data_IF_200765496536
#
_entry.id   IF_200765496536
#
_cell.length_a   1.000
_cell.length_b   1.000
_cell.length_c   1.000
_cell.angle_alpha   90.00
_cell.angle_beta   90.00
_cell.angle_gamma   90.00
#
_symmetry.space_group_name_H-M   'P 1'
#
loop_
_entity.id
_entity.type
_entity.pdbx_description
1 polymer ?
#
# COMPACT_ATOMS: atom_id res chain seq x y z
N UNK A 1 9.30 -0.32 -19.18
CA UNK A 1 8.35 -2.01 -19.45
C UNK A 1 8.49 -1.18 -21.28
N UNK A 2 9.54 -1.81 -21.90
CA UNK A 2 9.22 -1.74 -23.54
C UNK A 2 8.07 -2.28 -24.22
N UNK A 3 7.45 -1.78 -24.82
CA UNK A 3 6.20 -1.51 -25.48
C UNK A 3 6.57 -3.07 -26.23
N UNK A 4 6.16 -4.21 -25.98
CA UNK A 4 5.16 -5.54 -27.18
C UNK A 4 5.03 -4.59 -28.17
N UNK A 5 5.77 -5.47 -29.20
CA UNK A 5 4.59 -4.65 -30.46
C UNK A 5 3.33 -5.63 -30.82
N UNK A 6 2.70 -4.56 -30.63
CA UNK A 6 0.91 -4.95 -31.02
C UNK A 6 0.78 -5.72 -32.22
N UNK A 7 0.09 -7.03 -31.83
CA UNK A 7 -0.35 -7.85 -33.12
C UNK A 7 -0.51 -7.61 -33.98
N UNK A 8 0.08 -6.92 -35.51
CA UNK A 8 -0.33 -6.28 -36.62
C UNK A 8 -0.53 -7.82 -37.45
N UNK A 9 -1.37 -7.72 -37.95
CA UNK A 9 -1.89 -9.09 -39.11
C UNK A 9 -2.91 -9.50 -39.36
N UNK A 10 -3.49 -9.91 -40.79
CA UNK A 10 -4.38 -10.06 -41.22
C UNK A 10 -5.27 -11.13 -40.84
N UNK A 11 -6.72 -9.55 -40.62
CA UNK A 11 -7.99 -10.44 -40.30
C UNK A 11 -8.78 -11.56 -41.04
N UNK A 12 -7.92 -12.05 -41.64
CA UNK A 12 -8.55 -13.34 -42.84
C UNK A 12 -9.22 -14.35 -42.17
N UNK A 13 -8.94 -14.71 -40.80
CA UNK A 13 -9.17 -15.22 -39.48
C UNK A 13 -9.48 -14.84 -38.56
N UNK A 14 -10.94 -13.85 -37.93
CA UNK A 14 -11.05 -12.99 -37.00
C UNK A 14 -10.98 -13.63 -36.05
N UNK A 15 -11.34 -15.08 -35.46
CA UNK A 15 -11.24 -15.51 -34.32
C UNK A 15 -9.82 -15.73 -33.43
N UNK A 16 -9.04 -16.49 -34.48
CA UNK A 16 -7.33 -16.87 -34.06
C UNK A 16 -6.93 -15.41 -33.78
N UNK A 17 -7.37 -13.99 -34.71
CA UNK A 17 -6.64 -12.93 -34.08
C UNK A 17 -7.44 -12.30 -32.85
N UNK A 18 -8.59 -12.55 -32.63
CA UNK A 18 -9.30 -12.43 -31.33
C UNK A 18 -8.31 -13.15 -30.14
N UNK A 19 -7.91 -14.08 -30.11
CA UNK A 19 -7.58 -14.51 -29.18
C UNK A 19 -6.14 -14.55 -28.76
N UNK A 20 -5.57 -14.14 -29.99
CA UNK A 20 -3.99 -13.83 -29.81
C UNK A 20 -3.65 -12.20 -29.37
N UNK A 21 -4.95 -11.62 -29.39
CA UNK A 21 -5.21 -9.93 -28.71
C UNK A 21 -5.36 -10.12 -27.15
N UNK A 22 -6.40 -11.63 -27.27
CA UNK A 22 -6.65 -11.47 -25.79
C UNK A 22 -5.42 -12.12 -24.61
N UNK A 23 -4.77 -13.43 -25.58
CA UNK A 23 -3.74 -13.82 -24.84
C UNK A 23 -2.30 -12.90 -24.76
N UNK A 24 -1.91 -12.06 -25.64
CA UNK A 24 -1.30 -10.85 -25.61
C UNK A 24 -1.50 -9.42 -24.26
N UNK A 25 -3.08 -9.29 -23.87
CA UNK A 25 -3.41 -8.42 -23.11
C UNK A 25 -3.45 -9.05 -21.95
N UNK A 26 -3.69 -10.65 -21.81
CA UNK A 26 -3.75 -11.14 -20.66
C UNK A 26 -2.68 -11.49 -19.49
N UNK A 27 -1.32 -11.44 -20.49
CA UNK A 27 0.07 -11.83 -20.50
C UNK A 27 0.84 -10.68 -20.04
N UNK A 28 0.30 -9.29 -20.22
CA UNK A 28 0.85 -8.15 -20.36
C UNK A 28 0.22 -8.04 -18.64
N UNK A 29 -0.97 -8.17 -18.33
CA UNK A 29 -1.32 -8.49 -16.99
C UNK A 29 -0.84 -9.28 -16.43
N UNK A 30 -0.52 -10.39 -16.17
CA UNK A 30 0.50 -11.07 -15.18
C UNK A 30 1.77 -10.71 -15.01
N UNK A 31 2.29 -10.18 -16.23
CA UNK A 31 3.87 -9.60 -16.09
C UNK A 31 4.02 -8.04 -15.33
N UNK A 32 2.52 -7.52 -15.39
CA UNK A 32 2.34 -6.70 -14.51
C UNK A 32 2.23 -7.01 -12.83
N UNK A 33 1.45 -7.51 -12.56
CA UNK A 33 1.19 -8.16 -11.73
C UNK A 33 2.44 -8.59 -10.91
N UNK A 34 3.26 -9.70 -11.99
CA UNK A 34 4.58 -10.20 -11.28
C UNK A 34 5.65 -9.27 -11.00
N UNK A 35 5.79 -8.26 -11.99
CA UNK A 35 6.35 -7.13 -11.34
C UNK A 35 6.28 -6.55 -10.04
N UNK A 36 5.03 -6.02 -9.75
CA UNK A 36 4.59 -5.62 -8.48
C UNK A 36 4.68 -6.37 -8.00
N UNK A 37 4.82 -7.91 -7.70
CA UNK A 37 4.74 -8.78 -6.44
C UNK A 37 6.62 -9.29 -6.13
N UNK A 38 7.57 -9.18 -7.95
CA UNK A 38 9.25 -9.77 -7.70
C UNK A 38 9.57 -9.08 -6.32
N UNK A 39 9.64 -7.77 -6.30
CA UNK A 39 10.20 -7.07 -4.81
C UNK A 39 9.74 -7.59 -3.88
N UNK A 40 8.68 -8.65 -3.55
CA UNK A 40 7.68 -8.44 -2.38
C UNK A 40 9.39 -9.24 -0.83
N UNK A 41 10.13 -10.32 -1.46
CA UNK A 41 10.44 -11.02 -0.71
C UNK A 41 12.04 -10.35 -0.13
N UNK A 42 12.07 -9.67 -0.85
CA UNK A 42 13.82 -8.48 -0.03
C UNK A 42 13.35 -7.37 0.40
N UNK A 43 11.90 -6.73 0.05
CA UNK A 43 11.43 -5.23 0.50
C UNK A 43 11.11 -5.89 2.23
N UNK A 44 10.53 -7.38 2.46
CA UNK A 44 10.42 -7.51 3.77
C UNK A 44 11.49 -8.09 4.61
N UNK A 45 12.42 -8.26 4.18
CA UNK A 45 14.10 -9.01 4.58
C UNK A 45 14.57 -7.33 5.22
N UNK A 46 14.63 -6.85 4.08
CA UNK A 46 15.72 -5.55 4.58
C UNK A 46 14.48 -4.81 5.86
N UNK A 47 12.98 -4.51 5.71
CA UNK A 47 12.16 -3.88 6.55
C UNK A 47 12.56 -4.53 7.82
N UNK A 48 12.56 -6.22 7.89
CA UNK A 48 12.44 -6.97 9.03
C UNK A 48 13.75 -6.28 9.89
N UNK A 49 15.11 -6.71 9.03
CA UNK A 49 16.50 -6.16 9.72
C UNK A 49 16.27 -4.99 10.13
N UNK A 50 16.14 -3.86 9.77
CA UNK A 50 16.10 -2.50 9.82
C UNK A 50 15.46 -2.85 11.29
N UNK A 51 13.75 -3.20 11.49
CA UNK A 51 13.41 -3.41 12.64
C UNK A 51 13.98 -4.17 13.77
N UNK A 52 15.40 -5.22 13.40
CA UNK A 52 15.48 -5.73 13.99
C UNK A 52 16.44 -4.70 14.62
N UNK A 53 17.65 -4.70 14.08
CA UNK A 53 18.62 -3.44 14.06
C UNK A 53 18.04 -2.41 15.36
N UNK A 54 16.50 -1.64 14.95
CA UNK A 54 16.75 -0.65 15.72
C UNK A 54 16.29 -1.66 16.65
N UNK A 55 15.39 -2.22 17.34
CA UNK A 55 15.10 -3.16 18.58
C UNK A 55 16.32 -3.22 18.93
N UNK A 56 17.44 -4.16 18.43
CA UNK A 56 18.78 -4.12 19.51
C UNK A 56 19.47 -3.24 19.43
N UNK A 57 19.38 -1.98 18.66
CA UNK A 57 20.50 -0.63 18.88
C UNK A 57 19.35 -0.05 20.00
N UNK A 58 18.13 -0.19 20.40
CA UNK A 58 17.68 0.16 21.36
C UNK A 58 18.13 -0.03 22.71
N UNK A 59 17.64 -1.28 22.81
CA UNK A 59 18.55 -2.84 23.89
C UNK A 59 19.75 -2.25 24.18
N UNK A 60 20.49 -2.46 23.44
CA UNK A 60 22.19 -2.48 23.96
C UNK A 60 22.15 -1.00 24.62
N UNK A 61 21.42 0.34 23.57
CA UNK A 61 22.14 1.59 24.17
C UNK A 61 21.18 1.78 25.45
N UNK A 62 20.23 0.92 25.66
CA UNK A 62 19.47 0.95 27.15
C UNK A 62 20.30 -0.04 28.08
N UNK A 63 21.06 -0.83 27.62
CA UNK A 63 21.79 -2.12 28.81
C UNK A 63 23.34 -1.59 28.90
N UNK A 64 24.05 -0.82 28.33
CA UNK A 64 25.40 -0.64 28.03
C UNK A 64 25.30 0.51 29.48
N UNK A 65 25.05 1.58 29.43
CA UNK A 65 24.39 2.24 30.51
C UNK A 65 24.35 1.30 32.24
N UNK A 66 23.74 0.71 32.19
CA UNK A 66 23.46 -0.05 33.50
C UNK A 66 24.26 -1.38 33.69
N UNK A 67 25.29 -1.54 32.65
CA UNK A 67 26.32 -2.49 33.51
C UNK A 67 27.54 -1.74 33.71
N UNK A 68 27.68 -0.47 33.08
CA UNK A 68 28.61 0.20 33.45
C UNK A 68 28.20 0.56 35.09
N UNK A 69 26.95 0.62 35.33
CA UNK A 69 26.96 0.94 36.76
C UNK A 69 27.12 -0.37 37.94
N UNK A 70 27.50 -1.51 37.38
CA UNK A 70 27.45 -2.55 37.94
C UNK A 70 29.21 -2.93 37.89
N UNK A 71 30.15 -2.04 37.67
CA UNK A 71 31.87 -2.13 37.38
C UNK A 71 32.01 -3.15 37.67
N UNK A 72 31.58 -3.46 36.71
CA UNK A 72 31.67 -5.66 36.32
C UNK A 72 32.89 -5.22 35.03
N UNK A 73 33.42 -4.29 34.87
CA UNK A 73 34.04 -4.15 33.37
C UNK A 73 35.13 -2.73 33.67
N UNK A 74 36.32 -2.82 33.08
CA UNK A 74 37.06 -1.76 33.64
C UNK A 74 37.08 -1.21 32.28
N UNK A 75 36.35 -1.32 30.96
CA UNK A 75 36.02 -0.66 30.55
C UNK A 75 35.09 0.40 30.19
N UNK A 76 34.96 1.72 29.64
CA UNK A 76 34.40 3.03 29.67
C UNK A 76 32.96 2.27 28.26
N UNK A 77 31.58 2.57 28.77
CA UNK A 77 30.61 1.47 27.71
C UNK A 77 29.68 2.64 27.24
N UNK A 78 29.41 3.78 28.08
CA UNK A 78 28.36 4.67 27.59
C UNK A 78 28.74 5.26 26.40
N UNK A 79 30.25 5.48 25.93
CA UNK A 79 29.90 5.81 24.79
C UNK A 79 29.71 5.42 23.69
N UNK A 80 29.47 3.52 23.47
CA UNK A 80 29.16 2.18 22.71
C UNK A 80 27.18 2.39 22.83
N UNK A 81 26.95 2.48 24.04
CA UNK A 81 25.02 3.55 23.68
C UNK A 81 24.89 3.85 23.25
N UNK A 82 25.67 5.00 22.89
CA UNK A 82 25.20 6.28 22.03
C UNK A 82 24.72 5.92 20.87
N UNK A 83 26.47 5.09 20.22
CA UNK A 83 26.56 4.68 18.82
C UNK A 83 25.49 3.83 19.08
N UNK A 84 25.06 2.88 20.11
CA UNK A 84 24.04 1.74 19.79
C UNK A 84 22.89 2.97 19.48
N UNK A 85 22.23 3.77 20.14
CA UNK A 85 21.23 4.53 20.12
C UNK A 85 20.77 5.33 18.59
N UNK A 86 22.18 5.92 18.10
CA UNK A 86 22.44 6.62 16.91
C UNK A 86 22.26 5.35 15.51
N UNK A 87 22.78 4.19 15.65
CA UNK A 87 22.05 3.10 14.92
C UNK A 87 20.78 2.77 15.05
N UNK A 88 20.05 2.89 15.55
CA UNK A 88 18.99 2.26 16.00
C UNK A 88 17.52 4.07 15.09
N UNK A 89 18.21 4.79 15.10
CA UNK A 89 17.66 6.05 14.93
C UNK A 89 18.02 6.18 13.18
N UNK A 90 18.95 5.84 12.57
CA UNK A 90 19.48 5.74 11.58
C UNK A 90 18.67 4.40 10.98
N UNK A 91 18.40 3.21 11.88
CA UNK A 91 17.90 2.11 10.55
C UNK A 91 15.96 2.66 10.76
N UNK A 92 15.49 3.02 11.83
CA UNK A 92 14.35 3.84 11.73
C UNK A 92 14.15 5.15 10.38
N UNK A 93 14.92 5.48 10.43
CA UNK A 93 15.20 7.01 9.39
C UNK A 93 15.57 6.43 8.11
N UNK A 94 15.98 5.04 7.91
CA UNK A 94 16.29 4.27 6.97
C UNK A 94 14.32 3.79 6.27
N UNK A 95 14.15 3.19 7.58
CA UNK A 95 12.62 2.39 6.88
C UNK A 95 11.41 3.08 7.17
N UNK A 96 11.57 4.56 7.51
CA UNK A 96 10.86 5.82 7.05
C UNK A 96 11.08 6.41 6.18
N UNK A 97 12.05 6.61 5.02
CA UNK A 97 12.88 7.60 4.19
C UNK A 97 12.04 6.03 2.84
N UNK A 98 12.82 5.56 2.71
CA UNK A 98 12.39 4.46 1.81
C UNK A 98 10.99 3.81 1.70
N UNK A 99 10.21 4.12 2.50
CA UNK A 99 9.17 3.96 2.45
C UNK A 99 9.15 2.22 2.52
N UNK A 100 9.38 1.32 3.19
CA UNK A 100 10.15 0.02 2.58
C UNK A 100 8.96 -0.81 2.72
N UNK A 101 8.10 -0.40 3.71
CA UNK A 101 7.10 -0.98 4.47
C UNK A 101 5.72 -0.73 3.42
N UNK A 102 5.46 0.75 3.19
CA UNK A 102 4.04 1.50 2.68
C UNK A 102 4.43 0.83 1.42
N UNK A 103 5.66 1.13 0.53
CA UNK A 103 5.93 0.82 -0.49
C UNK A 103 5.17 -0.61 -1.45
N UNK A 104 5.37 -1.29 -0.50
CA UNK A 104 5.04 -2.86 -1.08
C UNK A 104 3.37 -2.72 -0.59
N UNK A 105 3.05 -2.17 0.40
CA UNK A 105 1.65 -2.62 0.84
C UNK A 105 1.06 -1.91 -0.27
N UNK A 106 1.51 -1.06 -1.12
CA UNK A 106 0.77 -0.25 -2.15
C UNK A 106 0.64 -0.99 -3.45
N UNK A 107 2.06 -1.40 -3.80
CA UNK A 107 2.74 -2.36 -4.67
C UNK A 107 1.53 -3.97 -5.05
N UNK A 108 1.27 -4.29 -3.64
CA UNK A 108 0.41 -5.39 -3.53
C UNK A 108 -1.12 -5.18 -3.55
N UNK A 109 -1.80 -4.04 -2.85
CA UNK A 109 -2.68 -3.53 -3.53
C UNK A 109 -3.17 -3.00 -5.13
N UNK A 110 -2.20 -2.59 -5.78
CA UNK A 110 -2.10 -2.44 -7.01
C UNK A 110 -2.52 -3.61 -7.73
N UNK A 111 -1.15 -4.65 -7.25
CA UNK A 111 -1.37 -5.81 -7.97
C UNK A 111 -2.82 -6.58 -7.93
N UNK A 112 -2.96 -6.62 -6.53
CA UNK A 112 -4.54 -7.30 -6.31
C UNK A 112 -5.76 -6.69 -7.05
N UNK A 113 -5.73 -5.64 -7.19
CA UNK A 113 -6.49 -4.69 -8.07
C UNK A 113 -6.15 -5.00 -9.87
N UNK A 114 -5.09 -5.28 -10.34
CA UNK A 114 -4.60 -5.79 -11.80
C UNK A 114 -5.33 -7.37 -11.48
N UNK A 115 -5.40 -8.13 -10.73
CA UNK A 115 -5.73 -9.81 -10.53
C UNK A 115 -7.06 -9.56 -11.08
N UNK A 116 -7.65 -8.83 -9.85
CA UNK A 116 -9.61 -9.14 -9.97
C UNK A 116 -9.75 -8.40 -11.47
N UNK A 117 -9.31 -7.36 -11.76
CA UNK A 117 -9.82 -7.08 -13.28
C UNK A 117 -9.29 -8.15 -14.34
N UNK A 118 -8.46 -8.58 -14.32
CA UNK A 118 -8.02 -9.75 -15.08
C UNK A 118 -8.78 -11.15 -14.93
N UNK A 119 -9.38 -11.38 -13.92
CA UNK A 119 -9.90 -12.83 -13.14
C UNK A 119 -11.64 -11.89 -14.63
N UNK A 120 -11.99 -10.33 -13.85
CA UNK A 120 -13.22 -10.47 -14.85
C UNK A 120 -12.78 -10.59 -16.41
N UNK A 121 -12.18 -9.91 -17.27
CA UNK A 121 -11.81 -10.16 -18.25
C UNK A 121 -11.44 -11.47 -18.83
N UNK A 122 -11.48 -12.59 -18.02
CA UNK A 122 -10.99 -13.91 -18.45
C UNK A 122 -13.22 -14.53 -18.52
N UNK A 123 -13.53 -14.05 -17.34
CA UNK A 123 -15.25 -14.48 -17.31
C UNK A 123 -15.51 -13.61 -18.55
N UNK A 124 -15.33 -12.57 -19.11
CA UNK A 124 -16.09 -11.75 -19.90
C UNK A 124 -15.95 -12.24 -20.77
N UNK A 125 -14.65 -12.93 -21.52
CA UNK A 125 -14.19 -13.50 -22.97
C UNK A 125 -14.56 -14.73 -22.61
N UNK A 126 -14.88 -15.39 -21.91
CA UNK A 126 -15.34 -16.85 -22.20
C UNK A 126 -17.42 -16.84 -21.80
N UNK A 127 -17.82 -15.73 -21.47
CA UNK A 127 -19.17 -15.68 -21.73
C UNK A 127 -19.34 -15.31 -23.50
N UNK A 128 -18.79 -14.52 -23.89
CA UNK A 128 -18.81 -14.10 -25.38
C UNK A 128 -18.66 -14.98 -26.36
N UNK A 129 -17.45 -15.95 -25.86
CA UNK A 129 -16.60 -17.06 -26.82
C UNK A 129 -17.94 -17.91 -26.28
N UNK A 130 -18.79 -18.46 -25.49
CA UNK A 130 -20.02 -19.30 -25.82
C UNK A 130 -20.74 -18.82 -26.30
N UNK A 131 -21.21 -17.36 -26.41
CA UNK A 131 -22.06 -17.11 -27.04
C UNK A 131 -22.32 -16.57 -28.63
N UNK A 132 -20.77 -17.02 -28.84
CA UNK A 132 -20.51 -17.26 -30.38
C UNK A 132 -20.76 -18.69 -30.71
N UNK A 133 -20.09 -19.68 -29.72
CA UNK A 133 -20.33 -21.06 -30.84
C UNK A 133 -21.85 -21.47 -30.31
N UNK A 134 -22.61 -20.83 -28.94
CA UNK A 134 -23.89 -21.97 -29.16
C UNK A 134 -24.98 -20.54 -28.70
N UNK A 135 -24.77 -19.91 -29.55
CA UNK A 135 -25.80 -18.70 -29.95
C UNK A 135 -26.43 -18.99 -31.01
N UNK A 136 -28.13 -18.03 -30.98
CA UNK A 136 -28.40 -18.30 -32.05
C UNK A 136 -27.83 -17.51 -33.37
N UNK A 137 -28.01 -18.13 -34.64
CA UNK A 137 -27.43 -17.28 -36.17
C UNK A 137 -27.76 -16.23 -36.59
N UNK A 138 -28.30 -15.43 -35.68
CA UNK A 138 -28.60 -13.99 -35.87
C UNK A 138 -27.79 -12.75 -35.62
N UNK A 139 -26.20 -13.12 -35.17
CA UNK A 139 -25.38 -12.29 -34.89
C UNK A 139 -24.07 -12.57 -36.23
N UNK A 140 -24.02 -11.52 -36.82
CA UNK A 140 -22.97 -11.60 -37.82
C UNK A 140 -21.64 -11.90 -37.11
N UNK A 141 -20.64 -11.94 -37.42
CA UNK A 141 -19.44 -12.87 -36.87
C UNK A 141 -18.48 -11.25 -36.67
N UNK A 142 -19.10 -10.30 -37.61
CA UNK A 142 -19.12 -8.69 -37.59
C UNK A 142 -18.88 -8.41 -35.58
N UNK A 143 -20.30 -8.28 -35.51
CA UNK A 143 -20.68 -8.11 -34.26
C UNK A 143 -20.03 -8.92 -32.29
N UNK A 144 -20.05 -9.73 -33.03
CA UNK A 144 -19.28 -10.85 -32.29
C UNK A 144 -17.90 -10.45 -32.17
N UNK A 145 -17.04 -9.85 -32.87
CA UNK A 145 -15.70 -9.47 -32.59
C UNK A 145 -15.85 -8.05 -32.66
N UNK A 146 -16.73 -6.87 -32.65
CA UNK A 146 -16.75 -6.20 -31.77
C UNK A 146 -17.32 -5.77 -30.44
N UNK A 147 -17.80 -7.01 -30.39
CA UNK A 147 -18.08 -7.10 -28.42
C UNK A 147 -16.86 -8.02 -27.75
N UNK A 148 -16.09 -8.73 -28.24
CA UNK A 148 -14.82 -9.51 -27.75
C UNK A 148 -14.09 -7.75 -28.22
N UNK A 149 -13.55 -7.23 -28.86
CA UNK A 149 -12.84 -5.79 -28.80
C UNK A 149 -13.53 -4.93 -27.81
N UNK A 150 -14.74 -5.14 -27.29
CA UNK A 150 -15.11 -3.84 -26.69
C UNK A 150 -14.43 -4.18 -25.00
N UNK A 151 -14.72 -5.96 -24.79
CA UNK A 151 -14.09 -6.37 -23.60
C UNK A 151 -12.46 -5.81 -23.46
N UNK A 152 -11.80 -6.37 -23.91
CA UNK A 152 -10.42 -6.00 -24.33
C UNK A 152 -10.25 -4.48 -23.98
N UNK A 153 -10.72 -3.60 -24.62
CA UNK A 153 -10.63 -1.91 -24.89
C UNK A 153 -10.87 -1.64 -23.51
N UNK A 154 -12.52 -1.82 -23.25
CA UNK A 154 -12.45 -1.52 -21.60
C UNK A 154 -11.25 -2.05 -19.90
N UNK A 155 -10.81 -3.39 -20.23
CA UNK A 155 -9.63 -3.68 -19.46
C UNK A 155 -8.61 -2.83 -19.58
N UNK A 156 -8.47 -2.79 -20.41
CA UNK A 156 -7.52 -2.18 -20.88
C UNK A 156 -7.08 -0.45 -20.58
N UNK A 157 -8.43 0.51 -20.68
CA UNK A 157 -8.97 1.53 -19.51
C UNK A 157 -8.79 1.74 -18.77
N UNK A 158 -9.55 0.51 -18.25
CA UNK A 158 -9.68 0.19 -16.64
C UNK A 158 -8.14 0.11 -16.11
N UNK A 159 -7.24 -0.39 -16.37
CA UNK A 159 -6.06 -1.39 -15.93
C UNK A 159 -4.88 0.33 -16.16
N UNK A 160 -5.23 1.30 -17.52
CA UNK A 160 -4.48 2.68 -17.58
C UNK A 160 -4.98 3.55 -16.49
N UNK A 161 -6.30 3.83 -15.82
CA UNK A 161 -6.80 4.04 -14.72
C UNK A 161 -6.52 3.40 -13.54
N UNK A 162 -6.49 2.78 -12.89
CA UNK A 162 -5.52 2.23 -12.38
C UNK A 162 -4.34 2.35 -11.72
N UNK A 163 -3.41 2.17 -12.97
CA UNK A 163 -1.87 2.71 -12.55
C UNK A 163 -2.08 4.37 -12.81
N UNK A 164 -2.69 5.45 -13.42
CA UNK A 164 -2.97 6.61 -13.28
C UNK A 164 -2.94 7.39 -12.04
N UNK A 165 -4.26 6.52 -11.16
CA UNK A 165 -4.72 6.35 -10.02
C UNK A 165 -3.35 6.36 -9.02
N UNK A 166 -2.80 5.51 -8.93
CA UNK A 166 -2.09 4.87 -8.05
C UNK A 166 -0.64 5.80 -8.16
N UNK A 167 -0.70 6.38 -9.34
CA UNK A 167 0.64 7.23 -9.50
C UNK A 167 0.09 8.48 -9.24
N UNK A 168 -1.06 9.29 -9.06
CA UNK A 168 -1.35 10.67 -8.28
C UNK A 168 -1.14 10.25 -6.78
N UNK A 169 -1.51 9.28 -6.63
CA UNK A 169 -1.71 9.17 -4.78
C UNK A 169 -0.22 9.18 -4.24
N UNK A 170 0.51 8.35 -5.45
CA UNK A 170 1.58 8.16 -5.35
C UNK A 170 2.75 9.57 -5.03
N UNK A 171 2.10 10.67 -5.87
CA UNK A 171 2.82 11.98 -5.80
C UNK A 171 2.87 12.86 -4.54
N UNK A 172 1.51 12.60 -4.32
CA UNK A 172 0.67 13.41 -3.33
C UNK A 172 1.43 12.48 -1.83
N UNK A 173 1.18 11.51 -1.74
CA UNK A 173 2.41 10.73 -0.41
C UNK A 173 4.00 11.24 -0.52
N UNK A 174 4.27 11.17 -1.36
CA UNK A 174 6.19 11.28 -1.78
C UNK A 174 6.19 13.07 -0.84
N UNK A 175 5.17 14.08 -1.90
CA UNK A 175 4.77 15.12 -1.09
C UNK A 175 4.86 15.69 0.09
N UNK A 176 3.94 14.83 0.92
CA UNK A 176 3.23 14.84 2.06
C UNK A 176 4.50 14.42 3.13
N UNK A 177 5.51 13.42 2.73
CA UNK A 177 6.11 12.71 3.43
C UNK A 177 7.63 13.33 3.22
N UNK A 178 7.46 14.15 2.60
CA UNK A 178 9.10 15.21 2.40
C UNK A 178 9.21 16.20 3.87
N UNK A 179 7.89 16.67 3.28
CA UNK A 179 7.82 17.95 4.67
C UNK A 179 8.42 17.74 5.78
N UNK A 180 9.13 18.27 6.51
CA UNK A 180 9.53 17.80 7.55
C UNK A 180 8.83 18.16 8.85
N UNK A 181 8.89 17.03 9.45
CA UNK A 181 7.72 16.94 10.72
C UNK A 181 8.47 18.57 11.33
N UNK A 182 8.01 19.39 11.95
CA UNK A 182 8.09 20.87 12.86
C UNK A 182 8.05 19.80 14.14
N UNK A 183 9.23 19.94 14.44
CA UNK A 183 9.58 18.86 15.70
C UNK A 183 8.39 18.96 16.96
N UNK A 184 7.35 18.16 16.61
CA UNK A 184 6.69 17.49 17.89
C UNK A 184 7.86 17.24 19.20
N UNK A 185 8.83 18.13 19.74
CA UNK A 185 9.38 18.27 21.07
C UNK A 185 8.24 17.54 21.88
N UNK A 186 8.22 16.24 22.51
CA UNK A 186 7.59 16.35 23.13
C UNK A 186 7.63 17.03 24.81
N UNK A 187 7.40 17.43 25.55
CA UNK A 187 7.04 18.44 26.49
C UNK A 187 7.70 17.37 27.88
N UNK A 188 9.40 16.90 27.85
CA UNK A 188 9.64 16.73 28.78
C UNK A 188 9.64 18.24 29.97
N UNK A 189 8.38 17.78 30.82
CA UNK A 189 8.28 19.40 31.78
C UNK A 189 8.85 18.32 33.11
N UNK A 190 10.52 18.76 33.19
CA UNK A 190 11.10 18.56 34.18
C UNK A 190 10.55 18.56 35.64
N UNK A 191 10.83 18.08 36.59
CA UNK A 191 10.22 17.50 37.98
C UNK A 191 12.08 18.18 38.94
N UNK A 192 11.21 18.90 39.88
CA UNK A 192 11.46 19.45 40.90
C UNK A 192 11.16 20.76 41.05
N UNK A 193 10.16 21.40 41.46
CA UNK A 193 10.61 21.62 43.51
C UNK A 193 9.42 21.47 44.08
N UNK A 194 9.46 20.73 45.70
CA UNK A 194 8.88 21.01 46.89
C UNK A 194 7.29 22.08 47.31
N UNK A 195 6.87 21.11 48.31
CA UNK A 195 6.42 22.06 49.12
C UNK A 195 5.17 22.83 48.88
N UNK A 196 3.79 23.24 48.65
CA UNK A 196 3.01 23.39 49.75
C UNK A 196 1.48 22.52 49.86
N UNK A 197 1.26 22.07 50.60
CA UNK A 197 -0.42 22.16 51.59
C UNK A 197 -1.90 21.67 50.41
N UNK A 198 -2.27 20.06 51.65
CA UNK A 198 -3.22 20.20 52.06
C UNK A 198 -4.75 20.71 50.78
N UNK A 199 -5.71 20.29 50.36
CA UNK A 199 -6.81 20.60 50.38
C UNK A 199 -7.47 19.54 49.45
N UNK A 200 -8.23 18.25 50.51
CA UNK A 200 -9.85 18.06 50.18
C UNK A 200 -10.28 17.80 48.83
N UNK A 201 -10.22 16.01 48.55
CA UNK A 201 -10.87 15.51 47.45
C UNK A 201 -12.71 16.10 48.32
N UNK A 202 -13.76 15.92 47.47
CA UNK A 202 -14.04 15.36 45.97
C UNK A 202 -15.15 15.88 45.29
N UNK A 203 -15.47 15.64 43.63
CA UNK A 203 -16.53 15.89 43.48
C UNK A 203 -16.37 15.66 41.37
N UNK A 204 -16.33 14.47 41.45
CA UNK A 204 -17.17 14.43 39.74
C UNK A 204 -18.39 14.64 39.82
N UNK A 205 -19.07 15.66 38.48
CA UNK A 205 -19.78 14.88 37.69
C UNK A 205 -19.73 14.99 36.21
N UNK A 206 -20.04 13.27 35.67
CA UNK A 206 -20.27 14.00 34.24
C UNK A 206 -22.07 13.98 33.79
N UNK A 207 -21.81 14.88 33.00
CA UNK A 207 -23.52 14.89 32.00
C UNK A 207 -23.09 15.08 30.56
N UNK A 208 -23.60 13.94 29.96
CA UNK A 208 -24.29 12.90 28.76
C UNK A 208 -24.47 13.59 27.64
N UNK A 209 -23.72 13.20 26.57
CA UNK A 209 -23.99 14.24 24.96
C UNK A 209 -25.22 14.30 24.36
N UNK A 210 -25.65 15.70 23.88
CA UNK A 210 -26.85 16.17 23.26
C UNK A 210 -26.78 15.61 22.10
N UNK A 211 -27.69 14.64 21.94
CA UNK A 211 -28.26 14.22 20.55
C UNK A 211 -28.99 15.23 19.76
N UNK A 212 -28.65 15.35 19.01
CA UNK A 212 -29.83 16.01 18.20
C UNK A 212 -31.07 15.08 17.60
N UNK A 213 -32.33 15.52 17.86
CA UNK A 213 -33.60 15.58 17.81
C UNK A 213 -34.11 15.65 16.12
N UNK A 214 -33.77 14.48 15.37
CA UNK A 214 -34.47 14.10 13.91
C UNK A 214 -35.88 14.51 14.28
N UNK A 215 -36.35 15.37 13.09
CA UNK A 215 -37.22 15.71 12.98
C UNK A 215 -38.34 14.75 12.00
N UNK A 216 -39.24 14.29 12.23
CA UNK A 216 -40.26 13.42 11.04
C UNK A 216 -40.03 13.68 9.81
N UNK A 217 -40.63 13.46 8.70
CA UNK A 217 -41.06 13.69 7.20
C UNK A 217 -42.06 14.30 7.68
N UNK A 218 -42.87 15.28 7.02
CA UNK A 218 -44.31 16.10 6.60
C UNK A 218 -44.48 14.81 5.16
N UNK A 219 -45.55 14.18 5.33
CA UNK A 219 -46.35 13.10 4.68
C UNK A 219 -46.99 14.12 3.54
N UNK A 220 -46.82 14.20 2.06
CA UNK A 220 -48.00 14.14 1.59
C UNK A 220 -49.06 14.98 1.59
N UNK A 221 -49.26 16.42 0.68
CA UNK A 221 -50.73 16.81 0.03
C UNK A 221 -50.26 16.84 -1.71
#
# INVERSE_FOLDING_TARGET
MLGRAFPLGDWEEPAARLDELYQWVEQGALRQVDWYLADRRWKRRIARSLRAGAAVGVAVGAALPLLELTEAFEVTLAPWGFVSLLGAAVCVGCDRWFGLTSGWMRDVTTAQAVQRRLEALQYDWAAESVREILGPTEGTASEAAERCLGVLRRFTEDVTELVRAETADWIVEFRTSTAPLRAQSGSVRGGRTENQQLSRFPAQPNPRPNMPRQRPPDGSR
#
